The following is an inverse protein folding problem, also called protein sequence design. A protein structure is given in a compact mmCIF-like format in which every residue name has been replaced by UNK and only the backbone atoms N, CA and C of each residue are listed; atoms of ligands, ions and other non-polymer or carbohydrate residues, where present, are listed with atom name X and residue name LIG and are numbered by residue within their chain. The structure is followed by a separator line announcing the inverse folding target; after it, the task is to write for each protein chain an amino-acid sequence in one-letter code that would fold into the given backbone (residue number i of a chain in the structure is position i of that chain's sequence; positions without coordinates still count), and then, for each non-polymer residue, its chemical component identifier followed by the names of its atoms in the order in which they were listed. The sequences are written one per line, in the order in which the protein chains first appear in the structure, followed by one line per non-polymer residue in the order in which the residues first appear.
data_IF_024374430041
#
_entry.id   IF_024374430041
#
_cell.length_a   1.000
_cell.length_b   1.000
_cell.length_c   1.000
_cell.angle_alpha   90.00
_cell.angle_beta   90.00
_cell.angle_gamma   90.00
#
_symmetry.space_group_name_H-M   'P 1'
#
loop_
_entity.id
_entity.type
_entity.pdbx_description
1 polymer ?
#
# COMPACT_ATOMS: atom_id res chain seq x y z
N UNK A 1 -14.47 9.33 -10.10
CA UNK A 1 -15.21 9.78 -8.67
C UNK A 1 -16.70 9.23 -8.09
N UNK A 2 -16.19 8.92 -6.83
CA UNK A 2 -17.19 8.11 -6.33
C UNK A 2 -17.64 9.01 -4.30
N UNK A 3 -18.00 9.01 -4.08
CA UNK A 3 -18.23 9.45 -2.89
C UNK A 3 -19.03 8.15 -1.72
N UNK A 4 -18.29 7.47 -1.55
CA UNK A 4 -18.33 6.28 -0.15
C UNK A 4 -18.51 6.89 1.01
N UNK A 5 -20.34 6.21 1.57
CA UNK A 5 -20.54 6.20 2.68
C UNK A 5 -20.19 4.93 3.51
N UNK A 6 -19.19 4.87 4.79
CA UNK A 6 -18.81 3.22 5.22
C UNK A 6 -19.40 3.56 6.70
N UNK A 7 -19.38 2.20 6.88
CA UNK A 7 -18.66 1.96 8.33
C UNK A 7 -17.58 0.45 8.90
N UNK A 8 -17.33 0.05 9.37
CA UNK A 8 -16.50 -0.83 10.14
C UNK A 8 -16.68 -1.76 11.20
N UNK A 9 -16.04 -2.98 10.95
CA UNK A 9 -16.13 -3.47 12.66
C UNK A 9 -15.36 -4.87 12.41
N UNK A 10 -15.17 -5.52 13.52
CA UNK A 10 -14.16 -6.45 13.23
C UNK A 10 -15.11 -7.53 14.36
N UNK A 11 -14.58 -9.09 13.72
CA UNK A 11 -15.26 -9.91 14.56
C UNK A 11 -14.54 -10.87 14.33
N UNK A 12 -14.50 -12.15 15.55
CA UNK A 12 -13.63 -13.17 16.10
C UNK A 12 -13.84 -14.33 15.32
N UNK A 13 -12.59 -14.91 14.72
CA UNK A 13 -12.52 -16.47 13.88
C UNK A 13 -13.69 -17.17 14.50
N UNK A 14 -14.10 -17.57 16.15
CA UNK A 14 -15.17 -18.52 16.12
C UNK A 14 -16.61 -18.32 16.02
N UNK A 15 -16.80 -16.61 15.37
CA UNK A 15 -18.24 -15.98 15.41
C UNK A 15 -18.25 -15.80 13.91
N UNK A 16 -17.34 -16.30 12.96
CA UNK A 16 -17.47 -16.18 11.55
C UNK A 16 -18.69 -16.80 10.86
N UNK A 17 -18.84 -18.18 10.81
CA UNK A 17 -19.70 -18.93 10.67
C UNK A 17 -21.01 -18.73 11.20
N UNK A 18 -21.42 -18.15 11.90
CA UNK A 18 -22.61 -17.51 12.71
C UNK A 18 -22.79 -16.35 12.15
N UNK A 19 -21.71 -15.74 12.14
CA UNK A 19 -22.01 -13.87 11.04
C UNK A 19 -22.30 -14.39 9.46
N UNK A 20 -21.59 -15.28 8.94
CA UNK A 20 -22.18 -15.83 7.23
C UNK A 20 -23.41 -16.67 7.43
N UNK A 21 -23.57 -16.93 8.25
CA UNK A 21 -25.26 -17.83 7.89
C UNK A 21 -26.42 -16.67 8.41
N UNK A 22 -26.33 -15.89 8.88
CA UNK A 22 -27.11 -14.91 9.43
C UNK A 22 -27.18 -13.37 8.39
N UNK A 23 -26.22 -13.69 7.91
CA UNK A 23 -26.21 -12.06 6.63
C UNK A 23 -25.92 -13.14 5.14
N UNK A 24 -26.24 -14.65 5.06
CA UNK A 24 -27.11 -14.89 4.15
C UNK A 24 -28.77 -15.24 4.11
N UNK A 25 -29.07 -15.79 5.77
CA UNK A 25 -30.88 -15.15 5.74
C UNK A 25 -31.28 -13.87 5.45
N UNK A 26 -30.66 -13.02 5.99
CA UNK A 26 -30.47 -11.18 5.92
C UNK A 26 -30.63 -10.71 4.25
N UNK A 27 -29.04 -11.23 3.59
CA UNK A 27 -29.55 -10.67 2.64
C UNK A 27 -30.39 -11.61 1.46
N UNK A 28 -30.63 -12.69 1.52
CA UNK A 28 -31.14 -13.88 0.47
C UNK A 28 -30.27 -14.52 -0.12
N UNK A 29 -28.90 -14.16 0.02
CA UNK A 29 -27.80 -14.77 -0.73
C UNK A 29 -27.20 -15.90 0.07
N UNK A 30 -27.42 -16.90 -1.08
CA UNK A 30 -27.11 -18.46 -0.80
C UNK A 30 -25.74 -18.27 -0.65
N UNK A 31 -25.03 -17.82 -1.48
CA UNK A 31 -23.82 -17.66 -2.06
C UNK A 31 -22.96 -16.50 -2.12
N UNK A 32 -22.46 -15.87 -0.66
CA UNK A 32 -21.80 -14.82 -1.15
C UNK A 32 -20.54 -14.64 -2.27
N UNK A 33 -20.19 -13.36 -2.62
CA UNK A 33 -19.52 -13.31 -3.65
C UNK A 33 -17.99 -13.56 -3.24
N UNK A 34 -16.97 -14.35 -3.64
CA UNK A 34 -15.69 -14.34 -3.12
C UNK A 34 -14.70 -12.98 -3.31
N UNK A 35 -14.44 -12.45 -2.69
CA UNK A 35 -13.20 -11.27 -2.48
C UNK A 35 -11.34 -11.63 -2.77
N UNK A 36 -10.59 -11.89 -3.88
CA UNK A 36 -9.25 -12.09 -3.27
C UNK A 36 -8.54 -11.00 -4.53
N UNK A 37 -8.18 -10.10 -3.52
CA UNK A 37 -7.41 -8.41 -4.13
C UNK A 37 -6.02 -8.60 -3.58
N UNK A 38 -5.66 -8.35 -4.58
CA UNK A 38 -3.51 -7.73 -4.45
C UNK A 38 -4.02 -5.99 -4.36
N UNK A 39 -3.04 -5.40 -3.30
CA UNK A 39 -2.75 -4.28 -3.39
C UNK A 39 -1.49 -3.62 -3.82
N UNK A 40 -0.95 -3.09 -4.55
CA UNK A 40 0.16 -2.02 -3.88
C UNK A 40 -0.33 -0.96 -3.86
N UNK A 41 0.72 -0.13 -2.84
CA UNK A 41 0.55 0.94 -2.16
C UNK A 41 1.92 1.74 -2.79
N UNK A 42 1.37 2.80 -3.40
CA UNK A 42 3.28 3.60 -3.91
C UNK A 42 2.56 4.48 -3.61
N UNK A 43 4.19 5.81 -3.15
CA UNK A 43 3.99 7.04 -3.22
C UNK A 43 4.59 7.73 -4.39
N UNK A 44 4.49 9.27 -4.52
CA UNK A 44 5.36 9.79 -5.19
C UNK A 44 7.01 10.26 -4.71
N UNK A 45 7.63 9.92 -6.18
CA UNK A 45 9.03 10.05 -6.06
C UNK A 45 9.77 11.30 -5.25
N UNK A 46 9.13 12.13 -5.94
CA UNK A 46 9.32 13.80 -5.54
C UNK A 46 8.14 14.30 -4.23
N UNK A 47 8.14 14.07 -3.06
CA UNK A 47 7.74 14.42 -2.50
C UNK A 47 7.66 16.41 -2.82
N UNK A 48 6.19 16.71 -2.78
CA UNK A 48 5.94 18.61 -2.89
C UNK A 48 6.25 18.96 -1.82
N UNK A 49 7.59 19.92 -1.45
CA UNK A 49 7.67 20.44 -0.33
C UNK A 49 7.38 21.97 -1.01
N UNK A 50 6.38 22.57 -0.24
CA UNK A 50 5.86 23.95 -1.05
C UNK A 50 6.35 24.71 -0.19
N UNK A 51 7.35 26.21 -1.28
CA UNK A 51 8.15 26.95 -1.05
C UNK A 51 6.79 27.92 -0.51
N UNK A 52 7.12 28.15 0.94
CA UNK A 52 6.30 29.16 1.97
C UNK A 52 6.47 30.76 1.31
N UNK A 53 5.83 31.19 0.45
CA UNK A 53 5.20 32.51 0.06
C UNK A 53 4.57 33.40 0.95
N UNK A 54 4.73 34.02 1.46
CA UNK A 54 3.60 35.26 2.43
C UNK A 54 2.76 35.26 1.27
N UNK A 55 1.44 35.03 1.84
CA UNK A 55 0.08 35.45 0.47
C UNK A 55 0.06 34.46 -0.45
N UNK A 56 0.59 33.10 -0.68
CA UNK A 56 0.04 31.88 -1.15
C UNK A 56 -0.28 31.17 -0.08
N UNK A 57 -1.14 30.43 -0.14
CA UNK A 57 -1.27 29.00 0.71
C UNK A 57 -1.31 28.01 -0.57
N UNK A 58 -0.30 27.43 -0.54
CA UNK A 58 0.03 26.00 -1.40
C UNK A 58 -0.74 24.78 -0.95
N UNK A 59 -1.83 24.54 -1.14
CA UNK A 59 -2.65 23.59 -0.47
C UNK A 59 -2.45 22.23 -1.80
N UNK A 60 -1.44 21.87 -1.95
CA UNK A 60 -1.28 20.85 -2.95
C UNK A 60 -0.88 20.11 -1.95
N UNK A 61 -1.80 19.02 -1.42
CA UNK A 61 -1.52 17.87 -0.85
C UNK A 61 -1.01 16.66 -1.89
N UNK A 62 0.09 15.94 -1.08
CA UNK A 62 0.02 14.50 -2.27
C UNK A 62 -0.53 13.35 -1.18
N UNK A 63 -1.26 12.48 -2.58
CA UNK A 63 -1.36 11.22 -1.67
C UNK A 63 -0.91 10.14 -2.08
N UNK A 64 -0.52 8.88 -1.11
CA UNK A 64 -0.02 7.48 -1.40
C UNK A 64 -1.48 7.12 -2.47
N UNK A 65 -0.97 6.15 -3.80
CA UNK A 65 -1.78 5.61 -4.50
C UNK A 65 -2.04 4.31 -4.45
N UNK A 66 -3.05 3.61 -4.19
CA UNK A 66 -3.33 2.43 -4.45
C UNK A 66 -3.33 1.61 -5.88
N UNK A 67 -2.95 0.73 -6.04
CA UNK A 67 -3.05 -0.18 -7.55
C UNK A 67 -3.35 -1.48 -7.29
N UNK A 68 -4.59 -1.57 -7.33
CA UNK A 68 -5.61 -3.21 -6.97
C UNK A 68 -5.63 -3.55 -8.42
N UNK A 69 -5.75 -4.98 -8.17
CA UNK A 69 -6.35 -6.40 -9.10
C UNK A 69 -6.23 -7.27 -8.51
N UNK A 70 -6.74 -8.60 -8.95
CA UNK A 70 -7.69 -9.47 -8.34
C UNK A 70 -6.26 -10.59 -8.47
N UNK A 71 -5.98 -11.23 -7.41
CA UNK A 71 -5.64 -12.72 -7.29
C UNK A 71 -6.08 -13.57 -7.45
N UNK A 72 -5.86 -14.64 -7.95
CA UNK A 72 -6.12 -16.34 -7.55
C UNK A 72 -5.13 -17.07 -7.02
N UNK A 73 -6.06 -17.23 -5.29
CA UNK A 73 -5.30 -18.35 -4.79
C UNK A 73 -4.82 -19.58 -5.44
N UNK A 74 -3.88 -19.88 -5.48
CA UNK A 74 -2.70 -21.18 -5.87
C UNK A 74 -3.08 -21.88 -5.12
N UNK A 75 -4.12 -22.28 -3.60
CA UNK A 75 -4.22 -22.95 -2.78
C UNK A 75 -5.47 -22.75 -2.46
N UNK A 76 -6.04 -23.69 -2.08
CA UNK A 76 -7.59 -23.88 -2.02
C UNK A 76 -8.10 -23.44 -0.58
N UNK A 77 -7.63 -21.91 -0.31
CA UNK A 77 -7.46 -21.74 0.79
C UNK A 77 -8.58 -20.96 1.16
N UNK A 78 -9.71 -22.10 2.45
CA UNK A 78 -10.67 -21.90 2.97
C UNK A 78 -10.87 -21.12 3.96
N UNK A 79 -11.18 -19.87 3.99
CA UNK A 79 -11.55 -18.62 4.72
C UNK A 79 -12.25 -19.06 6.16
N UNK A 80 -13.12 -20.47 6.10
CA UNK A 80 -13.76 -20.82 7.33
C UNK A 80 -12.89 -21.61 8.59
N UNK A 81 -11.40 -21.88 7.81
CA UNK A 81 -10.61 -22.60 8.76
C UNK A 81 -9.80 -21.41 9.83
N UNK A 82 -8.85 -21.73 10.32
CA UNK A 82 -8.08 -21.22 11.19
C UNK A 82 -7.07 -20.71 10.67
N UNK A 83 -6.30 -19.68 10.47
CA UNK A 83 -4.64 -19.50 9.82
C UNK A 83 -4.27 -19.83 11.22
N UNK A 84 -3.80 -20.77 11.31
CA UNK A 84 -3.11 -21.38 12.47
C UNK A 84 -1.29 -21.41 12.01
N UNK A 85 -0.70 -20.88 12.29
CA UNK A 85 1.21 -21.52 12.07
C UNK A 85 0.74 -22.46 12.62
N UNK A 86 0.64 -23.78 11.88
CA UNK A 86 1.18 -25.04 12.14
C UNK A 86 2.38 -24.85 11.73
N UNK A 87 4.01 -25.68 12.52
CA UNK A 87 5.21 -25.56 12.58
C UNK A 87 5.67 -24.09 11.77
N UNK A 88 5.26 -23.62 11.86
CA UNK A 88 6.07 -21.77 11.56
C UNK A 88 5.95 -21.55 10.10
N UNK A 89 5.38 -21.99 9.14
CA UNK A 89 4.94 -21.97 7.85
C UNK A 89 3.68 -21.78 7.66
N UNK A 90 3.27 -20.59 7.27
CA UNK A 90 1.97 -20.31 6.44
C UNK A 90 0.96 -20.56 5.50
N UNK A 91 0.64 -21.34 5.71
CA UNK A 91 0.12 -22.39 4.60
C UNK A 91 -0.95 -21.83 3.43
N UNK A 92 -0.77 -20.23 3.64
CA UNK A 92 -1.49 -19.43 2.14
C UNK A 92 -0.21 -19.22 1.12
N UNK A 93 -0.99 -20.18 0.12
CA UNK A 93 0.27 -19.23 -0.96
C UNK A 93 -0.45 -18.68 -2.27
N UNK A 94 0.16 -17.30 -2.45
CA UNK A 94 -0.14 -16.58 -3.70
C UNK A 94 0.97 -17.19 -4.69
N UNK A 95 0.02 -17.26 -6.75
CA UNK A 95 1.55 -17.20 -7.64
C UNK A 95 2.23 -15.71 -7.70
N UNK A 96 2.89 -15.88 -8.14
CA UNK A 96 3.88 -14.62 -8.76
C UNK A 96 2.97 -13.88 -9.38
N UNK A 97 2.76 -12.91 -9.00
CA UNK A 97 1.68 -11.78 -10.18
C UNK A 97 2.53 -11.17 -11.38
N UNK A 98 3.71 -11.28 -10.70
CA UNK A 98 5.20 -10.96 -12.06
C UNK A 98 5.46 -11.80 -12.84
N UNK A 99 5.21 -12.97 -12.75
CA UNK A 99 6.65 -13.90 -13.24
C UNK A 99 7.02 -13.75 -14.41
N UNK A 100 7.67 -13.97 -15.18
CA UNK A 100 7.74 -13.79 -16.59
C UNK A 100 7.04 -15.52 -17.30
N UNK A 101 6.72 -15.91 -16.65
CA UNK A 101 5.90 -16.99 -17.59
C UNK A 101 4.01 -16.34 -17.54
N UNK A 102 3.73 -15.33 -17.34
CA UNK A 102 2.74 -14.91 -17.35
C UNK A 102 2.73 -13.31 -18.30
N UNK A 103 3.55 -13.46 -18.88
CA UNK A 103 4.00 -12.76 -20.71
C UNK A 103 2.82 -12.33 -21.43
N UNK A 104 1.43 -13.09 -21.17
CA UNK A 104 0.35 -12.80 -21.92
C UNK A 104 -0.59 -12.49 -21.09
N UNK A 105 -0.74 -12.37 -20.14
CA UNK A 105 -2.00 -12.35 -18.70
C UNK A 105 -1.87 -11.28 -18.68
N UNK A 106 -3.11 -10.43 -19.52
CA UNK A 106 -3.85 -9.15 -19.25
C UNK A 106 -4.37 -9.23 -17.90
N UNK A 107 -3.89 -8.09 -16.69
CA UNK A 107 -4.63 -7.93 -15.78
C UNK A 107 -5.22 -6.74 -15.79
N UNK A 108 -6.43 -6.35 -15.25
CA UNK A 108 -6.84 -5.03 -14.86
C UNK A 108 -6.36 -4.60 -14.26
N UNK A 109 -6.10 -3.03 -13.62
CA UNK A 109 -5.25 -2.64 -12.43
C UNK A 109 -6.38 -1.79 -12.33
N UNK A 110 -6.74 -1.21 -11.29
CA UNK A 110 -7.67 -0.26 -10.38
C UNK A 110 -7.03 0.52 -9.59
N UNK A 111 -6.35 2.28 -10.49
CA UNK A 111 -5.48 2.92 -9.59
C UNK A 111 -6.42 3.85 -8.56
N UNK A 112 -6.30 4.09 -7.29
CA UNK A 112 -7.03 4.18 -6.34
C UNK A 112 -6.63 5.33 -5.70
N UNK A 113 -7.24 6.36 -5.54
CA UNK A 113 -6.29 7.51 -4.85
C UNK A 113 -7.65 8.43 -4.27
N UNK A 114 -7.33 8.20 -2.62
CA UNK A 114 -8.28 8.52 -1.49
C UNK A 114 -8.15 9.37 -0.19
N UNK A 115 -9.21 10.61 -0.59
CA UNK A 115 -9.37 11.42 0.06
C UNK A 115 -9.24 11.83 1.51
N UNK A 116 -9.08 12.16 2.28
CA UNK A 116 -9.14 12.19 4.33
C UNK A 116 -10.99 12.16 4.12
N UNK A 117 -11.50 11.46 4.70
CA UNK A 117 -12.88 11.47 5.12
C UNK A 117 -13.06 12.63 5.87
N UNK A 118 -14.53 12.61 5.64
CA UNK A 118 -15.08 14.36 5.88
C UNK A 118 -14.78 14.27 7.26
N UNK A 119 -14.67 15.83 8.12
CA UNK A 119 -14.52 15.95 8.89
C UNK A 119 -16.02 16.28 10.05
N UNK A 120 -16.67 15.96 11.19
CA UNK A 120 -17.15 16.45 11.78
C UNK A 120 -17.95 15.71 13.23
N UNK A 121 -18.44 16.76 14.17
CA UNK A 121 -18.73 15.72 15.37
C UNK A 121 -19.72 15.09 15.22
N UNK A 122 -20.84 14.94 14.27
CA UNK A 122 -22.00 14.53 14.48
C UNK A 122 -22.14 13.81 13.18
N UNK A 123 -21.45 12.97 13.03
CA UNK A 123 -21.18 12.00 11.35
C UNK A 123 -22.07 10.77 12.20
N UNK A 124 -22.82 10.41 11.45
CA UNK A 124 -23.36 8.93 11.18
C UNK A 124 -22.51 7.92 11.15
N UNK A 125 -21.76 8.19 9.70
CA UNK A 125 -21.29 7.39 9.13
C UNK A 125 -19.54 8.17 8.70
N UNK A 126 -18.79 7.16 8.13
CA UNK A 126 -17.41 7.58 7.64
C UNK A 126 -18.07 7.78 6.02
N UNK A 127 -17.47 9.35 5.67
CA UNK A 127 -17.62 9.65 4.40
C UNK A 127 -16.71 9.99 3.34
N UNK A 128 -15.99 9.57 2.54
CA UNK A 128 -15.33 10.18 1.88
C UNK A 128 -14.97 9.95 0.28
N UNK A 129 -14.14 10.78 -0.32
CA UNK A 129 -14.10 10.68 -1.51
C UNK A 129 -13.11 10.16 -2.11
N UNK A 130 -13.34 9.38 -2.95
CA UNK A 130 -12.36 8.22 -4.17
C UNK A 130 -12.35 8.45 -5.18
N UNK A 131 -11.24 8.77 -5.94
CA UNK A 131 -10.69 8.63 -7.22
C UNK A 131 -10.20 7.54 -7.46
N UNK A 132 -10.57 6.77 -8.87
CA UNK A 132 -10.45 5.55 -9.38
C UNK A 132 -10.56 5.58 -10.71
N UNK A 133 -9.36 5.12 -11.85
CA UNK A 133 -9.17 4.99 -12.66
C UNK A 133 -8.79 3.58 -12.95
N UNK A 134 -9.32 2.75 -14.00
CA UNK A 134 -9.21 1.07 -14.33
C UNK A 134 -8.41 1.12 -15.45
N UNK A 135 -7.00 0.49 -15.30
CA UNK A 135 -6.15 0.13 -16.65
C UNK A 135 -6.17 -1.23 -17.21
N UNK A 136 -6.22 -1.46 -18.09
CA UNK A 136 -5.45 -2.65 -19.00
C UNK A 136 -4.50 -2.72 -19.15
N UNK A 137 -3.51 -3.63 -18.48
CA UNK A 137 -1.99 -3.97 -18.78
C UNK A 137 -1.72 -4.83 -19.29
N UNK A 138 -1.10 -5.22 -20.05
CA UNK A 138 -0.57 -6.59 -20.91
C UNK A 138 0.81 -6.44 -19.69
N UNK A 139 1.07 -7.45 -19.35
CA UNK A 139 2.70 -7.33 -18.26
C UNK A 139 3.37 -8.01 -19.64
N UNK A 140 4.38 -6.74 -20.17
CA UNK A 140 5.49 -6.90 -21.00
C UNK A 140 7.02 -7.36 -20.31
N UNK A 141 7.85 -7.77 -21.04
CA UNK A 141 9.43 -7.57 -19.95
C UNK A 141 9.92 -6.71 -21.03
N UNK A 142 10.60 -5.92 -20.11
CA UNK A 142 10.97 -4.36 -20.52
C UNK A 142 12.38 -4.84 -19.92
N UNK A 143 13.54 -4.56 -21.65
CA UNK A 143 14.71 -4.94 -20.84
C UNK A 143 15.53 -3.33 -20.30
N UNK A 144 15.37 -3.03 -19.01
CA UNK A 144 16.33 -1.99 -18.35
C UNK A 144 17.68 -1.41 -19.15
N UNK A 145 18.09 -0.44 -19.51
CA UNK A 145 19.58 0.07 -19.37
C UNK A 145 19.43 0.32 -18.09
N UNK A 146 20.95 0.17 -17.68
CA UNK A 146 21.66 -0.11 -16.47
C UNK A 146 21.44 1.27 -15.76
N UNK A 147 20.07 2.01 -14.96
CA UNK A 147 20.59 2.63 -14.07
C UNK A 147 20.66 2.65 -12.59
N UNK A 148 21.62 2.86 -11.45
CA UNK A 148 21.96 2.04 -10.30
C UNK A 148 20.97 2.81 -9.37
N UNK A 149 19.58 2.93 -8.96
CA UNK A 149 19.38 2.95 -7.40
C UNK A 149 18.41 1.76 -6.96
N UNK A 150 18.67 1.38 -5.60
CA UNK A 150 18.13 0.72 -4.68
C UNK A 150 16.79 0.09 -4.93
N UNK A 151 16.54 -0.85 -5.45
CA UNK A 151 15.43 -1.92 -5.46
C UNK A 151 15.25 -2.52 -4.03
N UNK A 152 13.76 -2.25 -3.79
CA UNK A 152 12.96 -3.49 -3.04
C UNK A 152 13.21 -4.70 -3.99
N UNK A 153 13.20 -5.98 -3.18
CA UNK A 153 13.56 -7.11 -4.10
C UNK A 153 12.01 -7.55 -4.23
N UNK A 154 11.33 -6.72 -5.32
CA UNK A 154 10.22 -7.98 -5.72
C UNK A 154 10.81 -8.93 -6.81
N UNK A 155 10.10 -10.32 -6.11
CA UNK A 155 10.88 -11.97 -6.63
C UNK A 155 12.09 -12.07 -7.51
N UNK A 156 12.81 -11.70 -6.40
CA UNK A 156 14.43 -12.18 -7.03
C UNK A 156 15.14 -13.98 -6.24
N UNK A 157 15.21 -14.81 -7.23
CA UNK A 157 15.55 -15.98 -6.81
C UNK A 157 17.31 -16.36 -6.80
N UNK A 158 17.36 -16.80 -5.31
CA UNK A 158 19.06 -17.50 -4.91
C UNK A 158 19.20 -18.60 -4.93
N UNK A 159 20.05 -18.76 -6.30
CA UNK A 159 20.69 -19.54 -6.90
C UNK A 159 22.41 -19.73 -5.63
N UNK A 160 22.03 -20.95 -4.75
CA UNK A 160 23.17 -21.46 -4.27
C UNK A 160 23.50 -22.66 -4.65
N UNK A 161 25.25 -22.33 -5.52
CA UNK A 161 25.94 -23.54 -5.58
C UNK A 161 27.03 -23.52 -4.65
N UNK A 162 26.97 -24.33 -3.64
CA UNK A 162 28.13 -24.42 -2.70
C UNK A 162 29.60 -25.25 -3.40
N UNK A 163 30.74 -25.03 -3.42
CA UNK A 163 31.83 -25.73 -3.47
C UNK A 163 33.13 -25.03 -2.62
N UNK A 164 33.00 -25.89 -1.15
CA UNK A 164 34.57 -26.01 -0.98
C UNK A 164 36.29 -25.57 -1.12
N UNK A 165 36.48 -25.01 -0.36
CA UNK A 165 38.19 -25.10 0.05
C UNK A 165 38.56 -23.56 0.64
N UNK A 166 39.02 -23.69 1.88
CA UNK A 166 40.18 -24.35 2.30
C UNK A 166 41.33 -22.86 3.32
N UNK A 167 42.04 -23.94 4.05
CA UNK A 167 43.53 -23.20 5.27
C UNK A 167 43.53 -21.56 5.79
N UNK A 168 43.50 -21.81 7.20
CA UNK A 168 43.96 -21.35 7.80
C UNK A 168 44.58 -19.78 8.32
N UNK A 169 44.81 -19.60 9.66
CA UNK A 169 45.50 -19.02 10.69
C UNK A 169 45.22 -17.16 10.74
N UNK A 170 44.86 -16.94 11.80
CA UNK A 170 45.66 -17.25 13.36
C UNK A 170 45.88 -15.49 14.09
N UNK A 171 45.68 -15.28 15.40
CA UNK A 171 45.82 -14.21 16.02
C UNK A 171 44.70 -13.30 16.19
N UNK A 172 44.29 -12.78 17.25
CA UNK A 172 45.00 -12.50 18.78
C UNK A 172 45.11 -10.83 19.56
N UNK A 173 44.32 -10.71 19.89
CA UNK A 173 44.50 -9.70 21.12
C UNK A 173 44.28 -8.11 20.87
N UNK A 174 43.81 -6.97 21.34
CA UNK A 174 43.59 -6.94 23.27
C UNK A 174 43.14 -5.86 23.53
N UNK A 175 42.24 -5.27 24.14
CA UNK A 175 41.77 -4.18 25.28
C UNK A 175 42.04 -2.83 24.26
N UNK A 176 40.88 -1.71 25.24
CA UNK A 176 40.65 -1.22 26.23
C UNK A 176 39.50 -0.36 26.24
N UNK A 177 38.61 -0.02 27.33
CA UNK A 177 38.18 0.98 28.10
C UNK A 177 38.44 2.12 28.07
N UNK A 178 37.78 3.37 27.94
CA UNK A 178 37.75 4.42 28.93
C UNK A 178 36.30 5.55 28.72
N UNK A 179 35.59 5.81 29.50
CA UNK A 179 34.59 7.11 29.86
C UNK A 179 35.34 8.14 30.20
N UNK A 180 34.42 8.93 30.04
CA UNK A 180 34.16 10.55 30.92
C UNK A 180 32.92 11.18 30.32
N UNK A 181 32.66 11.55 31.46
CA UNK A 181 31.10 12.62 31.58
C UNK A 181 31.62 14.11 31.27
N UNK A 182 29.98 15.26 30.61
CA UNK A 182 30.07 16.09 31.04
C UNK A 182 28.71 17.10 30.36
N UNK A 183 27.64 17.36 30.69
CA UNK A 183 26.67 18.11 31.47
C UNK A 183 27.50 19.31 31.34
N UNK A 184 26.42 20.77 30.26
CA UNK A 184 25.29 21.57 31.12
C UNK A 184 25.22 22.63 29.74
N UNK A 185 24.07 22.92 29.53
CA UNK A 185 23.31 24.13 29.86
C UNK A 185 22.98 25.47 29.31
N UNK A 186 21.71 26.06 29.12
CA UNK A 186 21.34 27.40 29.17
C UNK A 186 20.51 27.84 27.76
N UNK A 187 19.62 27.93 27.19
CA UNK A 187 18.90 29.33 27.73
C UNK A 187 18.37 31.00 27.27
N UNK A 188 17.61 31.14 26.22
CA UNK A 188 16.61 32.21 26.19
C UNK A 188 17.60 33.25 25.71
N UNK A 189 16.84 34.22 24.61
CA UNK A 189 15.38 34.68 24.63
C UNK A 189 15.24 35.64 23.20
N UNK A 190 13.82 35.70 23.06
CA UNK A 190 13.27 36.95 22.53
C UNK A 190 13.62 37.94 21.32
N UNK A 191 12.42 38.69 20.80
CA UNK A 191 12.20 39.44 19.91
C UNK A 191 13.30 40.11 19.13
N UNK A 192 13.09 41.37 18.50
CA UNK A 192 11.95 42.23 17.60
C UNK A 192 11.76 42.32 16.14
N UNK A 193 10.49 42.34 15.26
CA UNK A 193 10.11 43.58 14.76
C UNK A 193 10.44 44.08 13.45
N UNK A 194 9.43 43.96 12.77
CA UNK A 194 9.23 45.36 11.86
C UNK A 194 10.25 46.22 10.27
N UNK A 195 9.22 46.03 9.11
CA UNK A 195 8.89 46.78 7.97
C UNK A 195 9.71 46.83 7.06
N UNK A 196 8.98 47.16 5.96
CA UNK A 196 8.82 48.41 4.84
C UNK A 196 9.91 47.80 3.42
N UNK A 197 9.69 48.06 2.19
CA UNK A 197 8.47 48.03 1.50
C UNK A 197 9.36 48.71 -0.19
N UNK A 198 8.61 48.27 -1.34
CA UNK A 198 8.44 48.56 -2.58
C UNK A 198 10.03 48.02 -3.39
N UNK A 199 9.29 47.51 -4.59
CA UNK A 199 9.34 47.90 -6.13
C UNK A 199 10.51 47.49 -6.91
N UNK A 200 10.89 46.98 -7.58
CA UNK A 200 11.05 47.56 -9.03
C UNK A 200 11.81 46.24 -9.72
N UNK A 201 10.67 45.95 -11.28
CA UNK A 201 10.91 45.29 -12.27
C UNK A 201 12.57 45.50 -12.43
N UNK A 202 13.48 44.49 -13.58
CA UNK A 202 13.43 44.82 -14.91
C UNK A 202 13.70 42.97 -15.41
N UNK A 203 13.74 42.83 -16.84
CA UNK A 203 13.61 41.72 -17.55
C UNK A 203 15.30 41.88 -18.45
N UNK A 204 15.75 41.27 -18.82
CA UNK A 204 16.56 41.00 -19.70
C UNK A 204 17.27 39.73 -19.80
N UNK A 205 17.11 39.10 -21.15
CA UNK A 205 17.30 37.79 -21.82
C UNK A 205 19.20 37.60 -22.29
N UNK A 206 19.89 36.52 -21.68
CA UNK A 206 21.00 36.06 -22.58
C UNK A 206 20.80 34.76 -22.54
N UNK A 207 21.42 34.17 -23.82
CA UNK A 207 21.43 32.88 -24.49
C UNK A 207 22.23 31.91 -23.88
N UNK A 208 22.43 30.68 -24.08
CA UNK A 208 22.92 29.69 -24.32
C UNK A 208 24.53 29.81 -24.53
N UNK A 209 25.43 28.93 -23.63
CA UNK A 209 26.18 27.94 -24.20
C UNK A 209 26.73 26.50 -23.52
N UNK A 210 26.28 25.62 -24.86
CA UNK A 210 26.94 24.19 -24.85
C UNK A 210 28.63 23.84 -24.56
N UNK A 211 28.29 23.26 -23.44
CA UNK A 211 30.37 22.60 -23.43
C UNK A 211 29.81 20.96 -23.24
N UNK A 212 30.43 20.62 -24.01
CA UNK A 212 30.70 19.13 -24.82
C UNK A 212 32.53 19.09 -24.19
N UNK A 213 32.76 17.91 -23.05
CA UNK A 213 33.86 17.81 -22.88
C UNK A 213 34.21 16.55 -22.84
N UNK A 214 34.86 15.69 -24.17
CA UNK A 214 35.17 14.32 -24.03
C UNK A 214 36.57 13.52 -22.70
N UNK A 215 35.99 12.05 -23.17
CA UNK A 215 37.31 11.56 -23.46
C UNK A 215 37.19 11.02 -21.90
N UNK A 216 37.45 9.78 -21.00
CA UNK A 216 38.85 8.77 -21.80
C UNK A 216 38.12 7.09 -21.15
N UNK A 217 38.55 6.16 -22.47
CA UNK A 217 38.55 4.58 -22.05
C UNK A 217 39.65 4.42 -21.02
N UNK A 218 38.98 3.51 -20.03
CA UNK A 218 40.72 2.50 -19.33
C UNK A 218 39.40 1.12 -19.18
N UNK A 219 39.86 0.18 -20.21
CA UNK A 219 39.35 -1.16 -20.11
C UNK A 219 40.13 -1.56 -18.50
N UNK A 220 39.34 -2.50 -17.93
CA UNK A 220 40.04 -3.62 -17.01
C UNK A 220 38.99 -4.71 -16.70
N UNK A 221 38.78 -6.01 -17.79
CA UNK A 221 38.19 -6.87 -17.81
C UNK A 221 38.72 -7.61 -16.06
N UNK A 222 37.32 -8.36 -15.78
CA UNK A 222 37.60 -9.38 -15.01
C UNK A 222 35.96 -9.65 -14.48
N UNK A 223 35.51 -10.40 -14.67
CA UNK A 223 34.55 -11.76 -13.92
C UNK A 223 33.49 -11.38 -12.72
N UNK A 224 31.96 -11.53 -13.54
CA UNK A 224 30.84 -12.53 -12.61
C UNK A 224 29.76 -12.19 -13.09
N UNK A 225 29.25 -12.69 -14.15
CA UNK A 225 27.85 -13.03 -13.58
C UNK A 225 26.48 -12.26 -14.14
N UNK A 226 26.08 -11.90 -15.08
CA UNK A 226 24.77 -11.06 -15.61
C UNK A 226 23.72 -11.49 -15.21
N UNK A 227 23.17 -10.99 -14.02
CA UNK A 227 21.33 -11.25 -14.35
C UNK A 227 20.84 -9.72 -14.73
N UNK A 228 20.48 -10.49 -16.07
CA UNK A 228 20.06 -9.29 -16.71
C UNK A 228 18.88 -8.33 -15.80
N UNK A 229 19.03 -7.03 -15.81
CA UNK A 229 17.37 -6.61 -15.27
C UNK A 229 16.33 -6.49 -16.25
N UNK A 230 15.45 -7.50 -15.27
CA UNK A 230 13.86 -7.52 -15.79
C UNK A 230 13.05 -6.55 -15.32
N UNK A 231 12.82 -5.35 -15.31
CA UNK A 231 11.77 -4.75 -14.76
C UNK A 231 10.93 -5.39 -15.06
N UNK A 232 9.43 -5.42 -14.55
CA UNK A 232 8.12 -5.99 -15.04
C UNK A 232 7.70 -4.39 -15.32
N UNK A 233 7.17 -4.53 -16.67
CA UNK A 233 6.50 -3.59 -17.42
C UNK A 233 5.50 -2.78 -16.21
N UNK A 234 4.55 -2.83 -15.42
CA UNK A 234 3.23 -2.54 -14.70
C UNK A 234 4.70 -1.52 -13.79
N UNK A 235 5.68 -2.43 -12.85
CA UNK A 235 6.24 -2.12 -12.08
C UNK A 235 6.86 -0.46 -12.69
N UNK A 236 7.68 -0.70 -13.90
CA UNK A 236 8.41 0.14 -14.69
C UNK A 236 7.29 1.59 -15.11
N UNK A 237 5.84 0.80 -15.36
CA UNK A 237 4.94 2.01 -15.72
C UNK A 237 4.73 3.36 -14.54
N UNK A 238 4.68 2.31 -12.86
CA UNK A 238 4.81 3.25 -11.63
C UNK A 238 5.97 3.99 -11.68
N UNK A 239 7.10 3.39 -11.76
CA UNK A 239 8.37 4.78 -11.77
C UNK A 239 8.24 5.54 -13.01
N UNK A 240 7.94 5.39 -14.10
CA UNK A 240 7.12 6.09 -15.55
C UNK A 240 6.52 7.73 -14.67
N UNK A 241 5.48 6.83 -13.80
CA UNK A 241 4.66 7.77 -13.32
C UNK A 241 5.07 8.63 -12.36
N UNK A 242 6.28 8.60 -12.06
CA UNK A 242 7.42 9.19 -10.85
C UNK A 242 6.50 8.74 -9.33
N UNK A 243 6.32 7.53 -9.59
CA UNK A 243 5.85 6.39 -8.14
C UNK A 243 6.61 5.85 -7.91
N UNK A 244 6.86 5.30 -6.66
CA UNK A 244 7.33 4.53 -5.98
C UNK A 244 6.87 3.10 -5.62
N UNK A 245 7.29 2.04 -5.08
CA UNK A 245 6.06 1.02 -4.92
C UNK A 245 6.59 1.17 -3.39
N UNK A 246 5.83 1.05 -1.84
CA UNK A 246 5.87 1.14 -0.79
C UNK A 246 6.11 -0.26 0.26
N UNK A 247 4.80 -0.30 -0.18
CA UNK A 247 3.81 -1.83 0.46
C UNK A 247 3.30 -2.26 -0.25
N UNK A 248 2.59 -3.83 0.66
CA UNK A 248 1.52 -4.77 -0.62
C UNK A 248 1.18 -5.44 0.15
N UNK A 249 0.14 -5.67 -0.09
CA UNK A 249 -0.92 -6.51 1.14
C UNK A 249 -2.16 -7.26 -0.12
N UNK A 250 -2.30 -8.48 0.86
CA UNK A 250 -3.65 -9.44 -0.22
C UNK A 250 -4.86 -9.07 1.00
N UNK A 251 -5.82 -9.28 0.32
CA UNK A 251 -7.24 -9.14 0.88
C UNK A 251 -8.13 -10.83 0.40
N UNK A 252 -8.26 -11.29 1.07
CA UNK A 252 -9.41 -12.41 0.98
C UNK A 252 -10.45 -12.49 1.93
N UNK A 253 -11.52 -12.55 1.01
CA UNK A 253 -12.90 -12.84 1.93
C UNK A 253 -14.20 -12.79 1.13
N UNK A 254 -15.35 -12.76 1.29
CA UNK A 254 -16.45 -12.96 1.19
C UNK A 254 -17.49 -11.29 0.96
N UNK A 255 -18.60 -10.99 0.08
CA UNK A 255 -19.18 -10.16 -0.16
C UNK A 255 -20.39 -10.65 -0.25
N UNK A 256 -21.56 -9.67 0.57
CA UNK A 256 -22.72 -9.77 0.25
C UNK A 256 -23.08 -8.57 -0.13
N UNK A 257 -24.71 -8.67 -0.74
CA UNK A 257 -25.11 -7.43 -1.42
C UNK A 257 -26.41 -6.82 -0.90
N UNK A 258 -27.21 -6.16 -0.55
CA UNK A 258 -28.30 -5.76 0.33
C UNK A 258 -28.86 -4.58 -0.29
N UNK A 259 -29.70 -4.25 -1.48
CA UNK A 259 -29.95 -2.98 -2.40
C UNK A 259 -28.69 -2.75 -2.42
N UNK A 260 -28.27 -1.46 -2.38
CA UNK A 260 -27.30 -0.34 -2.24
C UNK A 260 -25.92 -0.69 -1.71
N UNK A 261 -26.05 -1.14 -0.32
CA UNK A 261 -25.49 -1.50 0.76
C UNK A 261 -24.21 -2.88 0.29
N UNK A 262 -22.92 -2.81 0.41
CA UNK A 262 -21.72 -3.57 0.39
C UNK A 262 -21.63 -4.35 1.20
N UNK A 263 -21.41 -5.47 1.78
CA UNK A 263 -21.16 -5.54 2.97
C UNK A 263 -19.91 -7.07 2.67
N UNK A 264 -18.41 -6.80 3.12
CA UNK A 264 -17.90 -7.28 3.20
C UNK A 264 -17.09 -8.13 4.28
N UNK A 265 -16.73 -9.36 4.30
CA UNK A 265 -15.86 -10.00 5.73
C UNK A 265 -14.33 -10.19 5.08
N UNK A 266 -13.37 -9.56 5.73
CA UNK A 266 -12.24 -10.33 4.89
C UNK A 266 -10.97 -10.53 6.03
N UNK A 267 -9.87 -10.99 5.66
CA UNK A 267 -8.58 -10.62 6.10
C UNK A 267 -7.44 -10.31 5.61
N UNK A 268 -6.69 -9.80 5.89
CA UNK A 268 -5.64 -8.96 5.34
C UNK A 268 -4.37 -9.61 5.39
N UNK A 269 -3.51 -10.08 4.54
CA UNK A 269 -2.39 -10.69 4.53
C UNK A 269 -1.42 -10.10 3.74
N UNK A 270 -0.32 -10.23 4.46
CA UNK A 270 1.23 -9.83 3.85
C UNK A 270 2.01 -11.06 3.87
N UNK A 271 3.01 -10.48 2.90
CA UNK A 271 4.08 -11.48 2.75
C UNK A 271 4.88 -11.79 3.90
N UNK A 272 5.11 -12.97 3.52
CA UNK A 272 5.64 -13.47 4.65
C UNK A 272 7.67 -14.11 4.79
N UNK A 273 7.92 -12.78 5.02
CA UNK A 273 10.07 -12.68 4.48
C UNK A 273 11.14 -13.62 5.34
N UNK A 274 10.21 -14.35 6.17
CA UNK A 274 10.83 -15.38 7.00
C UNK A 274 11.25 -16.76 6.45
N UNK A 275 9.64 -17.26 5.52
CA UNK A 275 10.10 -18.43 4.45
C UNK A 275 11.31 -17.69 3.47
N UNK A 276 12.12 -17.87 3.56
CA UNK A 276 13.23 -18.01 2.64
C UNK A 276 13.33 -19.13 1.54
N UNK A 277 12.46 -19.81 1.57
CA UNK A 277 12.04 -21.04 0.50
C UNK A 277 10.37 -21.50 0.35
N UNK A 278 9.98 -20.74 -0.49
CA UNK A 278 8.32 -21.40 -0.52
C UNK A 278 8.51 -23.00 -1.37
N UNK A 279 7.49 -23.75 -0.57
CA UNK A 279 7.66 -25.22 -0.93
C UNK A 279 7.44 -25.43 -2.20
N UNK A 280 6.66 -24.18 -2.81
CA UNK A 280 6.40 -24.60 -4.11
C UNK A 280 6.93 -23.55 -4.79
N UNK A 281 7.74 -24.13 -6.20
CA UNK A 281 8.49 -22.89 -7.01
C UNK A 281 7.54 -22.22 -7.96
N UNK A 282 7.68 -20.56 -7.80
CA UNK A 282 6.66 -19.60 -8.20
C UNK A 282 5.57 -19.41 -7.02
N UNK A 283 6.11 -19.81 -6.19
CA UNK A 283 4.97 -18.89 -5.17
C UNK A 283 5.37 -17.90 -4.25
N UNK A 284 4.14 -17.38 -3.62
CA UNK A 284 4.62 -16.50 -2.40
C UNK A 284 4.26 -16.98 -1.02
N UNK A 285 4.62 -17.08 -0.24
CA UNK A 285 4.35 -17.48 1.31
C UNK A 285 3.22 -16.26 2.00
N UNK A 286 2.50 -16.34 2.51
CA UNK A 286 1.78 -15.16 2.69
C UNK A 286 1.02 -15.54 4.53
N UNK A 287 1.51 -14.41 5.11
CA UNK A 287 1.38 -14.55 6.95
C UNK A 287 0.16 -13.68 7.36
N UNK A 288 -0.92 -13.75 7.93
CA UNK A 288 -1.90 -12.89 7.91
C UNK A 288 -1.14 -11.66 8.84
N UNK A 289 -1.43 -10.34 8.33
CA UNK A 289 -1.34 -9.11 9.03
C UNK A 289 -1.25 -8.85 10.58
N UNK A 290 -2.73 -9.81 11.00
CA UNK A 290 -3.10 -9.80 12.36
C UNK A 290 -3.21 -11.17 12.77
N UNK A 291 -2.32 -11.14 13.80
CA UNK A 291 -2.02 -13.00 14.41
C UNK A 291 -3.48 -13.35 15.39
N UNK A 292 -4.64 -12.51 15.63
CA UNK A 292 -5.47 -12.56 16.46
C UNK A 292 -6.07 -13.58 15.30
N UNK A 293 -5.85 -13.63 13.85
CA UNK A 293 -7.30 -14.87 13.00
C UNK A 293 -8.41 -13.73 13.26
N UNK A 294 -8.48 -12.36 13.76
CA UNK A 294 -10.23 -11.53 13.46
C UNK A 294 -10.56 -11.38 11.88
N UNK A 295 -11.48 -11.44 11.85
CA UNK A 295 -12.26 -10.54 10.55
C UNK A 295 -12.05 -8.90 10.43
N UNK A 296 -12.19 -8.28 9.42
CA UNK A 296 -12.14 -6.73 9.24
C UNK A 296 -13.67 -7.34 8.61
N UNK A 297 -14.61 -6.19 9.24
CA UNK A 297 -15.91 -6.43 8.40
C UNK A 297 -15.88 -4.72 7.91
N UNK A 298 -16.20 -4.68 6.52
CA UNK A 298 -16.37 -3.08 5.94
C UNK A 298 -17.98 -3.32 5.42
N UNK A 299 -18.57 -2.33 5.72
CA UNK A 299 -20.49 -2.30 5.05
C UNK A 299 -19.81 -0.55 4.14
N UNK A 300 -20.26 -0.45 2.84
CA UNK A 300 -20.55 0.75 2.53
C UNK A 300 -21.08 1.16 1.13
N UNK A 301 -21.68 1.87 0.81
CA UNK A 301 -22.41 2.59 -0.24
C UNK A 301 -21.51 3.57 -0.84
N UNK A 302 -21.52 3.18 -2.27
CA UNK A 302 -21.14 4.07 -3.35
C UNK A 302 -22.08 5.20 -3.71
N UNK A 303 -21.72 6.11 -4.00
CA UNK A 303 -22.73 7.37 -4.60
C UNK A 303 -21.69 8.02 -5.28
N UNK A 304 -22.61 8.17 -6.29
CA UNK A 304 -21.85 8.49 -7.89
C UNK A 304 -20.98 10.33 -7.82
N UNK A 305 -22.02 11.25 -6.57
CA UNK A 305 -21.92 12.57 -7.19
C UNK A 305 -22.13 12.81 -5.40
N UNK A 306 -21.05 13.08 -5.14
CA UNK A 306 -21.07 14.32 -3.55
C UNK A 306 -21.87 15.65 -3.60
N UNK A 307 -22.49 15.68 -4.77
CA UNK A 307 -23.42 16.66 -4.54
C UNK A 307 -25.10 16.48 -4.69
N UNK A 308 -25.08 15.50 -4.62
CA UNK A 308 -26.11 14.63 -4.58
C UNK A 308 -27.04 14.22 -2.48
N UNK A 309 -27.20 15.31 -2.13
CA UNK A 309 -27.56 15.44 -0.51
C UNK A 309 -28.79 14.48 -0.36
N UNK A 310 -29.43 14.27 -1.09
CA UNK A 310 -30.58 13.50 -0.86
C UNK A 310 -30.00 11.95 -1.03
N UNK A 311 -28.89 11.57 -1.85
CA UNK A 311 -28.69 10.35 -1.78
C UNK A 311 -27.99 9.85 -0.56
N UNK A 312 -27.17 11.35 -0.13
CA UNK A 312 -26.56 11.16 0.71
C UNK A 312 -26.81 10.48 1.77
N UNK A 313 -28.62 11.40 2.45
CA UNK A 313 -29.12 11.28 3.69
C UNK A 313 -29.57 9.78 3.39
N UNK A 314 -30.24 9.33 2.43
CA UNK A 314 -30.65 7.97 2.05
C UNK A 314 -29.80 7.05 2.32
N UNK A 315 -28.58 6.95 1.72
CA UNK A 315 -27.72 6.09 2.09
C UNK A 315 -27.07 6.06 3.70
N UNK A 316 -27.10 7.31 3.91
CA UNK A 316 -27.06 7.61 5.44
C UNK A 316 -28.36 6.58 6.65
N UNK A 317 -28.84 6.76 6.12
CA UNK A 317 -30.64 6.17 6.80
C UNK A 317 -30.34 4.77 6.67
N UNK A 318 -30.25 4.23 5.40
CA UNK A 318 -29.62 2.23 5.11
C UNK A 318 -28.26 2.08 6.09
N UNK A 319 -27.48 2.82 6.15
CA UNK A 319 -26.32 2.13 6.74
C UNK A 319 -26.54 2.38 8.25
N UNK A 320 -27.59 3.23 8.98
CA UNK A 320 -28.23 3.19 10.30
C UNK A 320 -29.05 2.38 10.32
N UNK A 321 -30.32 1.89 9.67
CA UNK A 321 -30.77 0.76 10.04
C UNK A 321 -30.52 -0.20 9.86
N UNK A 322 -29.20 -0.81 9.24
CA UNK A 322 -28.04 -1.78 9.02
C UNK A 322 -27.18 -2.32 10.54
N UNK A 323 -26.79 -0.75 10.75
CA UNK A 323 -26.04 -0.66 12.33
C UNK A 323 -27.39 -1.62 13.23
N UNK A 324 -28.74 -1.07 13.46
CA UNK A 324 -29.54 -1.28 14.30
C UNK A 324 -29.91 -3.09 14.05
N UNK A 325 -30.06 -3.26 13.01
CA UNK A 325 -30.24 -4.58 12.96
C UNK A 325 -29.28 -5.70 13.54
N UNK A 326 -27.78 -5.03 12.95
CA UNK A 326 -26.82 -6.01 12.81
C UNK A 326 -25.89 -5.97 14.38
N UNK A 327 -26.57 -5.04 15.11
CA UNK A 327 -26.36 -4.70 16.72
C UNK A 327 -25.95 -5.84 17.53
N UNK A 328 -27.07 -6.69 17.42
CA UNK A 328 -26.61 -8.27 18.12
C UNK A 328 -25.64 -9.43 17.79
N UNK A 329 -24.70 -8.95 17.01
CA UNK A 329 -23.75 -9.73 16.11
C UNK A 329 -22.82 -9.21 16.15
N UNK A 330 -22.42 -8.10 15.66
CA UNK A 330 -21.25 -7.16 15.75
C UNK A 330 -21.99 -5.63 15.59
N UNK A 331 -20.89 -4.65 16.36
CA UNK A 331 -21.13 -3.68 16.71
C UNK A 331 -20.38 -2.99 15.49
N UNK A 332 -21.03 -1.94 14.61
CA UNK A 332 -20.26 -1.22 13.27
C UNK A 332 -20.28 0.42 13.77
N UNK A 333 -18.84 0.73 13.41
CA UNK A 333 -18.53 1.96 14.15
C UNK A 333 -18.24 2.46 12.62
N UNK A 334 -17.77 3.91 13.16
CA UNK A 334 -17.24 4.78 12.19
C UNK A 334 -15.50 4.69 12.58
N UNK A 335 -14.89 4.39 11.16
CA UNK A 335 -13.19 4.45 11.40
C UNK A 335 -12.77 5.62 11.78
N UNK A 336 -11.67 5.51 12.44
CA UNK A 336 -11.11 6.83 12.98
C UNK A 336 -10.43 7.23 11.61
N UNK A 337 -10.56 8.89 11.53
CA UNK A 337 -10.28 9.28 9.85
C UNK A 337 -8.53 9.52 9.86
N UNK A 338 -8.25 9.51 10.79
CA UNK A 338 -6.23 9.50 10.71
C UNK A 338 -6.05 8.06 10.56
N UNK A 339 -6.58 6.84 10.54
CA UNK A 339 -6.57 5.77 9.80
C UNK A 339 -6.28 5.95 8.25
N UNK A 340 -7.75 6.52 7.48
CA UNK A 340 -8.25 6.37 6.87
C UNK A 340 -7.31 7.55 5.67
N UNK A 341 -6.88 8.48 6.24
CA UNK A 341 -6.01 9.47 5.50
C UNK A 341 -4.77 8.91 4.99
N UNK A 342 -4.72 9.30 3.87
CA UNK A 342 -3.90 8.61 2.84
C UNK A 342 -2.48 9.48 2.03
N UNK A 343 -3.00 10.98 2.93
CA UNK A 343 -1.59 12.09 2.15
C UNK A 343 -0.33 11.49 2.90
N UNK A 344 0.55 12.18 1.98
CA UNK A 344 1.78 11.96 2.26
C UNK A 344 2.33 12.29 3.20
N UNK A 345 2.71 12.21 4.44
CA UNK A 345 3.26 12.94 5.59
C UNK A 345 4.61 13.62 5.22
N UNK A 346 4.98 15.24 4.93
CA UNK A 346 5.86 15.76 4.53
C UNK A 346 5.92 15.59 6.09
N UNK A 347 7.33 14.60 6.44
CA UNK A 347 8.18 14.99 7.18
C UNK A 347 8.97 16.39 7.28
N UNK A 348 8.28 17.32 9.13
CA UNK A 348 8.89 18.24 9.17
C UNK A 348 10.02 18.67 9.60
#
# INVERSE_FOLDING_TARGET
MVHQLSLVSSIAHGSYVQTVSTLQAFTGMLSPQPIATYTLLTKPHEVFKPKFEPGKVNQIEQYYMKCITTWSDGSEFDLASAVIKENGSSNVFSGRLFHAEDESVQRIWTLQISDIPIAGKNQACSAQTIYESTLIHTHTNVKSEENKIDAMDVDLEHKDKSDVKGDTKEKEEDKKEEDKKEEDKKEEDKKEEDKKEEDKKEEEKVEKKNDEVKHSEVNLEDGAETGSGHKDSFLQFLEDLGYETISQYWIKGIRFFHGDIVIEIFKVLVRDDEVTEPKEEGKIALKLLDESNTFQIRTYINIAKSTDIDLINQGTKELLRLQEFLKNLFKLEIPDRMFMDSRVQVRK
#
